data_IF_800570604228
#
_entry.id   IF_800570604228
#
_cell.length_a   1.000
_cell.length_b   1.000
_cell.length_c   1.000
_cell.angle_alpha   90.00
_cell.angle_beta   90.00
_cell.angle_gamma   90.00
#
_symmetry.space_group_name_H-M   'P 1'
#
loop_
_entity.id
_entity.type
_entity.pdbx_description
1 polymer ?
#
# COMPACT_ATOMS: atom_id res chain seq x y z
N UNK A 1 -4.57 12.02 -2.67
CA UNK A 1 -4.45 10.88 -3.90
C UNK A 1 -3.45 9.81 -4.05
N UNK A 2 -3.76 8.37 -3.90
CA UNK A 2 -2.33 7.70 -3.68
C UNK A 2 -1.64 7.68 -5.14
N UNK A 3 -0.71 7.97 -5.40
CA UNK A 3 0.36 7.32 -6.65
C UNK A 3 0.57 5.69 -6.58
N UNK A 4 0.84 5.23 -7.41
CA UNK A 4 1.15 3.74 -7.82
C UNK A 4 1.44 3.51 -8.98
N UNK A 5 2.24 2.45 -9.24
CA UNK A 5 2.82 2.54 -10.23
C UNK A 5 2.07 0.84 -10.63
N UNK A 6 2.42 0.26 -11.78
CA UNK A 6 2.06 -1.11 -12.23
C UNK A 6 3.36 -1.70 -13.22
N UNK A 7 3.88 -2.30 -13.36
CA UNK A 7 5.35 -3.04 -13.72
C UNK A 7 5.17 -4.41 -14.33
N UNK A 8 6.06 -4.87 -14.99
CA UNK A 8 6.09 -6.04 -15.98
C UNK A 8 7.69 -6.41 -15.81
N UNK A 9 8.24 -7.07 -16.33
CA UNK A 9 9.79 -7.31 -17.27
C UNK A 9 10.55 -6.15 -18.01
N UNK A 10 8.70 -5.83 -19.04
CA UNK A 10 9.23 -4.58 -20.07
C UNK A 10 9.80 -3.52 -19.27
N UNK A 11 10.01 -3.08 -17.61
CA UNK A 11 10.83 -2.46 -16.87
C UNK A 11 12.25 -2.54 -16.77
N UNK A 12 12.78 -3.65 -17.23
CA UNK A 12 13.68 -4.06 -16.71
C UNK A 12 14.20 -4.08 -15.36
N UNK A 13 14.89 -5.47 -15.29
CA UNK A 13 15.40 -5.79 -13.66
C UNK A 13 16.36 -4.99 -12.90
N UNK A 14 16.62 -3.47 -13.57
CA UNK A 14 17.20 -2.23 -13.23
C UNK A 14 16.05 -1.35 -12.51
N UNK A 15 15.41 -1.73 -12.33
CA UNK A 15 13.72 -0.58 -12.13
C UNK A 15 14.05 -0.76 -10.31
N UNK A 16 14.24 0.53 -9.73
CA UNK A 16 14.40 0.99 -8.48
C UNK A 16 13.13 1.43 -8.05
N UNK A 17 12.65 0.52 -6.93
CA UNK A 17 11.34 0.16 -6.29
C UNK A 17 12.06 1.38 -5.35
N UNK A 18 13.16 1.23 -4.43
CA UNK A 18 13.45 1.98 -3.20
C UNK A 18 13.11 3.50 -3.94
N UNK A 19 13.85 4.01 -4.79
CA UNK A 19 13.37 5.31 -5.33
C UNK A 19 12.14 5.59 -6.43
N UNK A 20 11.55 4.87 -6.23
CA UNK A 20 10.19 4.61 -6.12
C UNK A 20 9.23 5.50 -5.13
N UNK A 21 9.52 4.70 -4.44
CA UNK A 21 8.56 5.09 -2.70
C UNK A 21 8.95 6.21 -2.53
N UNK A 22 10.71 7.08 -2.35
CA UNK A 22 11.36 8.08 -2.17
C UNK A 22 10.61 9.24 -3.23
N UNK A 23 10.42 8.66 -4.42
CA UNK A 23 9.07 10.08 -4.94
C UNK A 23 8.32 10.30 -4.95
N UNK A 24 7.38 9.27 -3.79
CA UNK A 24 6.35 9.06 -3.75
C UNK A 24 5.38 8.22 -3.92
N UNK A 25 5.64 7.24 -5.13
CA UNK A 25 4.87 6.15 -5.05
C UNK A 25 4.23 4.96 -4.02
N UNK A 26 3.61 5.01 -3.69
CA UNK A 26 3.09 4.30 -2.23
C UNK A 26 2.50 2.81 -2.69
N UNK A 27 2.48 2.53 -3.96
CA UNK A 27 2.03 0.84 -4.10
C UNK A 27 2.34 0.64 -5.31
N UNK A 28 2.64 -0.53 -5.90
CA UNK A 28 3.10 -1.50 -6.78
C UNK A 28 2.19 -2.83 -7.57
N UNK A 29 1.75 -2.74 -8.83
CA UNK A 29 0.79 -3.65 -8.71
C UNK A 29 1.71 -4.69 -10.38
N UNK A 30 2.29 -5.85 -10.16
CA UNK A 30 3.73 -6.60 -10.70
C UNK A 30 2.77 -7.76 -11.45
N UNK A 31 2.87 -7.55 -13.06
CA UNK A 31 2.79 -8.90 -13.55
C UNK A 31 3.56 -9.90 -13.14
N UNK A 32 2.83 -10.71 -13.14
CA UNK A 32 3.23 -12.17 -12.44
C UNK A 32 3.01 -13.18 -13.63
N UNK A 33 1.65 -13.31 -13.86
CA UNK A 33 1.73 -14.58 -15.42
C UNK A 33 0.88 -14.03 -16.26
N UNK A 34 0.94 -14.58 -17.25
CA UNK A 34 -0.04 -14.89 -18.86
C UNK A 34 -0.80 -16.02 -19.21
N UNK A 35 -1.97 -15.92 -19.39
CA UNK A 35 -2.32 -16.99 -20.31
C UNK A 35 -1.95 -18.57 -19.10
N UNK A 36 -1.60 -19.74 -19.85
CA UNK A 36 -1.69 -20.98 -19.27
C UNK A 36 -0.16 -21.44 -18.84
N UNK A 37 0.63 -20.64 -19.63
CA UNK A 37 2.04 -20.98 -19.66
C UNK A 37 3.19 -19.75 -18.78
N UNK A 38 2.65 -18.62 -19.41
CA UNK A 38 3.70 -17.53 -19.47
C UNK A 38 3.96 -17.12 -17.85
N UNK A 39 5.15 -16.65 -17.41
CA UNK A 39 5.30 -16.37 -16.28
C UNK A 39 6.56 -14.95 -16.88
N UNK A 40 6.30 -13.82 -15.40
CA UNK A 40 7.10 -13.19 -15.53
C UNK A 40 8.30 -13.62 -14.67
N UNK A 41 9.49 -13.24 -15.51
CA UNK A 41 10.83 -13.80 -15.09
C UNK A 41 11.61 -12.34 -13.69
N UNK A 42 10.92 -11.06 -13.84
CA UNK A 42 11.06 -10.04 -12.70
C UNK A 42 9.70 -10.39 -11.63
N UNK A 43 9.21 -11.15 -11.69
CA UNK A 43 8.11 -10.96 -10.59
C UNK A 43 8.35 -11.14 -9.36
N UNK A 44 8.92 -12.16 -8.89
CA UNK A 44 9.74 -12.49 -7.77
C UNK A 44 10.16 -11.55 -7.00
N UNK A 45 11.43 -10.67 -7.81
CA UNK A 45 12.43 -10.05 -7.23
C UNK A 45 11.30 -8.81 -7.06
N UNK A 46 10.28 -8.27 -8.44
CA UNK A 46 9.97 -7.25 -8.30
C UNK A 46 8.61 -7.07 -6.89
N UNK A 47 8.30 -8.22 -7.07
CA UNK A 47 7.52 -8.45 -5.14
C UNK A 47 8.14 -8.16 -3.81
N UNK A 48 9.73 -8.80 -3.77
CA UNK A 48 10.70 -8.70 -2.68
C UNK A 48 10.78 -7.29 -2.61
N UNK A 49 11.36 -6.78 -3.59
CA UNK A 49 11.70 -5.52 -3.37
C UNK A 49 11.06 -4.33 -3.33
N UNK A 50 9.69 -4.61 -3.78
CA UNK A 50 7.98 -3.70 -3.90
C UNK A 50 8.04 -3.69 -2.10
N UNK A 51 8.37 -4.82 -1.86
CA UNK A 51 7.98 -5.05 -0.12
C UNK A 51 9.02 -4.62 0.89
N UNK A 52 10.23 -4.39 0.18
CA UNK A 52 11.56 -4.20 1.00
C UNK A 52 11.38 -2.16 1.08
N UNK A 53 10.54 -2.16 0.13
CA UNK A 53 10.74 -0.13 -0.13
C UNK A 53 9.65 -0.06 0.65
N UNK A 54 8.78 -0.97 1.21
CA UNK A 54 7.43 -0.56 1.67
C UNK A 54 6.39 -0.33 0.86
N UNK A 55 6.26 -0.47 -0.02
CA UNK A 55 5.45 -0.26 -0.77
C UNK A 55 3.92 -1.23 -0.45
N UNK A 56 2.93 -0.98 -0.94
CA UNK A 56 1.59 -2.16 -0.92
C UNK A 56 2.04 -3.00 -2.42
N UNK A 57 1.88 -4.53 -2.16
CA UNK A 57 1.83 -4.99 -3.49
C UNK A 57 0.73 -5.84 -3.61
N UNK A 58 0.63 -6.03 -5.29
CA UNK A 58 -0.43 -6.76 -5.51
C UNK A 58 0.11 -7.43 -7.04
N UNK A 59 -0.16 -8.31 -7.20
CA UNK A 59 0.28 -9.27 -8.21
C UNK A 59 -0.64 -8.94 -9.70
N UNK A 60 -0.61 -8.94 -10.68
CA UNK A 60 -1.99 -9.36 -11.89
C UNK A 60 -1.30 -10.87 -12.83
N UNK A 61 -2.67 -11.12 -13.67
CA UNK A 61 -2.81 -11.74 -14.51
C UNK A 61 -3.09 -11.46 -15.74
N UNK A 62 -2.24 -11.65 -16.51
CA UNK A 62 -3.33 -11.58 -17.91
C UNK A 62 -3.88 -11.89 -18.32
N UNK A 63 -5.40 -12.01 -18.90
CA UNK A 63 -5.84 -12.80 -19.27
C UNK A 63 -6.42 -13.49 -20.58
N UNK A 64 -5.79 -15.04 -21.01
CA UNK A 64 -5.82 -15.19 -22.09
C UNK A 64 -6.85 -15.92 -22.82
N UNK A 65 -7.42 -15.29 -23.99
CA UNK A 65 -8.98 -16.09 -24.75
C UNK A 65 -8.41 -17.27 -25.09
N UNK A 66 -7.20 -17.71 -25.67
CA UNK A 66 -6.37 -18.82 -26.11
C UNK A 66 -6.52 -20.06 -24.76
N UNK A 67 -6.42 -20.00 -24.13
CA UNK A 67 -6.47 -20.57 -22.42
C UNK A 67 -7.71 -20.65 -21.72
N UNK A 68 -8.09 -21.78 -21.40
CA UNK A 68 -9.09 -22.42 -20.16
C UNK A 68 -8.88 -21.55 -19.10
N UNK A 69 -9.88 -21.05 -18.42
CA UNK A 69 -10.20 -21.05 -16.92
C UNK A 69 -9.51 -21.52 -16.00
N UNK A 70 -9.46 -22.60 -16.13
CA UNK A 70 -8.42 -23.73 -15.49
C UNK A 70 -7.12 -23.60 -15.22
N UNK A 71 -6.65 -23.77 -16.36
CA UNK A 71 -5.61 -23.74 -17.17
C UNK A 71 -4.67 -22.16 -16.60
N UNK A 72 -5.89 -21.33 -16.78
CA UNK A 72 -5.22 -19.96 -16.30
C UNK A 72 -4.84 -20.17 -14.58
N UNK A 73 -5.39 -20.62 -13.84
CA UNK A 73 -5.49 -20.92 -12.75
C UNK A 73 -4.46 -21.63 -12.41
N UNK A 74 -3.95 -22.86 -12.67
CA UNK A 74 -2.84 -23.39 -12.79
C UNK A 74 -1.59 -22.67 -12.71
N UNK A 75 -1.57 -21.79 -13.70
CA UNK A 75 -0.58 -20.77 -14.31
C UNK A 75 -0.07 -20.05 -12.88
N UNK A 76 -1.19 -19.15 -12.82
CA UNK A 76 -1.58 -18.35 -11.38
C UNK A 76 -1.07 -19.23 -9.98
N UNK A 77 -1.46 -20.36 -9.81
CA UNK A 77 -1.40 -20.91 -8.43
C UNK A 77 0.44 -21.63 -8.73
N UNK A 78 1.27 -21.51 -9.82
CA UNK A 78 2.66 -21.94 -9.71
C UNK A 78 3.58 -20.60 -9.03
N UNK A 79 2.97 -19.68 -9.10
CA UNK A 79 3.64 -18.30 -9.30
C UNK A 79 3.66 -17.01 -8.13
N UNK A 80 2.32 -17.15 -7.76
CA UNK A 80 1.11 -16.04 -6.86
C UNK A 80 0.77 -16.80 -5.50
N UNK A 81 1.57 -16.16 -4.82
CA UNK A 81 1.48 -16.61 -3.17
C UNK A 81 0.12 -16.04 -2.57
N UNK A 82 -0.58 -17.19 -1.81
CA UNK A 82 -1.62 -16.55 -1.39
C UNK A 82 -2.33 -15.13 -0.39
N UNK A 83 -1.08 -14.83 -0.02
CA UNK A 83 -0.75 -13.75 0.66
C UNK A 83 -0.82 -12.36 -0.51
N UNK A 84 -0.20 -12.68 -1.95
CA UNK A 84 -0.45 -11.42 -2.47
C UNK A 84 -1.52 -11.39 -3.30
N UNK A 85 -2.48 -10.55 -3.21
CA UNK A 85 -3.74 -9.36 -3.89
C UNK A 85 -3.55 -10.21 -5.43
N UNK A 86 -4.35 -10.25 -6.16
CA UNK A 86 -4.32 -10.81 -7.24
C UNK A 86 -5.23 -9.89 -8.26
N UNK A 87 -4.81 -9.36 -9.20
CA UNK A 87 -5.81 -8.32 -10.24
C UNK A 87 -6.06 -9.12 -11.66
N UNK A 88 -6.90 -9.12 -12.36
CA UNK A 88 -7.12 -10.27 -13.49
C UNK A 88 -6.83 -9.05 -14.24
N UNK A 89 -6.14 -9.41 -15.18
CA UNK A 89 -5.83 -7.75 -16.39
C UNK A 89 -6.74 -8.54 -17.83
N UNK A 90 -7.96 -7.74 -18.10
CA UNK A 90 -8.73 -8.11 -19.02
C UNK A 90 -8.26 -7.04 -20.27
N UNK A 91 -7.97 -7.45 -21.33
CA UNK A 91 -8.14 -6.21 -22.23
C UNK A 91 -7.82 -7.53 -23.63
N UNK A 92 -7.72 -7.04 -24.88
CA UNK A 92 -7.58 -7.48 -26.21
C UNK A 92 -6.01 -7.19 -27.01
N UNK A 93 -5.39 -8.04 -26.94
CA UNK A 93 -4.03 -8.07 -27.56
C UNK A 93 -3.88 -7.96 -29.32
N UNK A 94 -3.88 -7.13 -29.94
CA UNK A 94 -3.51 -7.22 -31.30
C UNK A 94 -1.85 -7.20 -31.85
N UNK A 95 -1.45 -8.37 -32.15
CA UNK A 95 -0.01 -8.26 -32.79
C UNK A 95 -0.34 -8.00 -34.16
N UNK A 96 0.39 -7.22 -34.76
CA UNK A 96 0.52 -6.55 -36.18
C UNK A 96 -0.68 -6.61 -36.87
N UNK A 97 -1.66 -5.77 -36.12
CA UNK A 97 -3.19 -5.31 -36.49
C UNK A 97 -3.87 -6.53 -36.25
N UNK A 98 -3.76 -7.75 -35.84
CA UNK A 98 -4.61 -8.81 -35.75
C UNK A 98 -4.75 -9.07 -34.41
N UNK A 99 -6.17 -9.23 -33.74
CA UNK A 99 -6.49 -9.39 -32.77
C UNK A 99 -5.64 -10.97 -32.63
N UNK A 100 -5.03 -11.26 -31.33
CA UNK A 100 -4.57 -12.54 -30.99
C UNK A 100 -4.99 -12.85 -29.75
N UNK A 101 -5.54 -12.14 -29.11
CA UNK A 101 -6.48 -12.33 -27.62
C UNK A 101 -7.57 -11.68 -27.16
N UNK A 102 -8.63 -12.19 -27.09
CA UNK A 102 -9.89 -11.11 -26.59
C UNK A 102 -10.61 -12.14 -25.91
N UNK A 103 -10.27 -11.83 -24.54
CA UNK A 103 -11.03 -12.37 -23.69
C UNK A 103 -12.71 -12.18 -23.65
N UNK A 104 -13.40 -13.22 -23.55
CA UNK A 104 -15.11 -12.67 -23.29
C UNK A 104 -15.41 -12.72 -22.06
N UNK A 105 -16.20 -11.67 -21.53
CA UNK A 105 -16.66 -11.98 -20.20
C UNK A 105 -17.13 -12.99 -19.93
N UNK A 106 -17.71 -13.90 -20.10
CA UNK A 106 -17.39 -15.34 -19.27
C UNK A 106 -17.18 -16.20 -18.77
N UNK A 107 -15.62 -16.16 -20.28
CA UNK A 107 -14.33 -16.49 -19.84
C UNK A 107 -13.98 -15.49 -18.34
N UNK A 108 -13.90 -14.58 -18.23
CA UNK A 108 -13.78 -13.34 -17.16
C UNK A 108 -14.18 -13.56 -16.00
N UNK A 109 -15.32 -14.30 -16.23
CA UNK A 109 -16.28 -14.73 -14.38
C UNK A 109 -15.99 -16.16 -14.22
N UNK A 110 -15.53 -16.64 -15.29
CA UNK A 110 -15.65 -18.17 -14.88
C UNK A 110 -13.90 -18.32 -14.02
N UNK A 111 -12.91 -17.17 -14.61
CA UNK A 111 -11.66 -17.24 -14.03
C UNK A 111 -11.79 -16.83 -13.01
N UNK A 112 -12.62 -15.14 -12.68
CA UNK A 112 -12.60 -14.96 -11.68
C UNK A 112 -13.25 -15.51 -10.08
N UNK A 113 -14.46 -16.33 -10.51
CA UNK A 113 -14.79 -17.63 -9.56
C UNK A 113 -13.53 -18.30 -9.06
N UNK A 114 -13.02 -19.31 -10.16
CA UNK A 114 -12.28 -20.26 -9.75
C UNK A 114 -10.90 -19.35 -8.76
N UNK A 115 -10.61 -18.14 -9.36
CA UNK A 115 -9.36 -17.56 -8.33
C UNK A 115 -10.37 -17.47 -7.21
N UNK A 116 -10.98 -17.20 -6.69
CA UNK A 116 -11.81 -17.01 -5.68
C UNK A 116 -11.87 -18.58 -4.86
N UNK A 117 -12.72 -19.50 -5.49
CA UNK A 117 -12.72 -20.61 -4.80
C UNK A 117 -11.29 -21.47 -4.39
N UNK A 118 -10.34 -20.93 -5.04
CA UNK A 118 -8.99 -21.45 -4.92
C UNK A 118 -8.32 -20.58 -3.55
N UNK A 119 -8.96 -19.91 -3.07
CA UNK A 119 -8.37 -18.69 -2.29
C UNK A 119 -7.25 -17.71 -2.82
N UNK A 120 -7.50 -17.28 -3.64
CA UNK A 120 -7.21 -15.99 -3.84
C UNK A 120 -8.10 -15.04 -3.27
N UNK A 121 -7.47 -13.62 -3.00
CA UNK A 121 -8.00 -12.43 -2.61
C UNK A 121 -7.89 -11.61 -3.91
N UNK A 122 -9.28 -11.27 -4.63
CA UNK A 122 -9.11 -10.50 -5.66
C UNK A 122 -10.28 -9.76 -5.65
N UNK A 123 -9.79 -8.23 -5.33
CA UNK A 123 -10.20 -7.03 -5.00
C UNK A 123 -10.58 -6.26 -6.01
N UNK A 124 -9.93 -6.55 -7.41
CA UNK A 124 -9.84 -5.48 -8.15
C UNK A 124 -10.18 -6.36 -9.52
N UNK A 125 -10.21 -5.44 -10.87
CA UNK A 125 -10.46 -6.58 -11.90
C UNK A 125 -9.94 -4.88 -12.84
N UNK A 126 -8.59 -4.99 -13.65
CA UNK A 126 -8.68 -4.50 -14.74
C UNK A 126 -8.95 -4.51 -16.03
N UNK A 127 -9.90 -3.48 -16.20
CA UNK A 127 -10.38 -3.45 -17.67
C UNK A 127 -10.73 -2.26 -18.02
N UNK A 128 -9.85 -1.99 -19.21
CA UNK A 128 -10.15 -0.64 -19.68
C UNK A 128 -11.54 -0.82 -20.13
N UNK A 129 -12.14 0.83 -20.38
CA UNK A 129 -13.51 0.82 -20.81
C UNK A 129 -14.08 0.94 -22.08
N UNK A 130 -12.86 1.28 -23.12
CA UNK A 130 -13.02 0.90 -24.50
C UNK A 130 -13.42 -0.37 -24.65
N UNK A 131 -12.82 -1.29 -23.70
CA UNK A 131 -12.41 -2.89 -24.24
C UNK A 131 -13.89 -3.88 -23.50
N UNK A 132 -14.47 -2.92 -22.74
CA UNK A 132 -15.59 -3.10 -22.39
C UNK A 132 -17.28 -3.00 -23.39
N UNK A 133 -17.29 -1.84 -23.64
CA UNK A 133 -18.01 -1.27 -24.95
C UNK A 133 -17.38 -2.17 -26.17
N UNK A 134 -16.64 -3.17 -26.38
CA UNK A 134 -16.76 -4.22 -27.42
C UNK A 134 -17.76 -5.60 -27.10
N UNK A 135 -17.68 -5.68 -26.09
CA UNK A 135 -18.93 -6.58 -25.63
C UNK A 135 -20.33 -6.20 -25.45
N UNK A 136 -20.22 -4.88 -25.90
CA UNK A 136 -21.81 -3.96 -25.85
C UNK A 136 -21.82 -3.71 -24.94
N UNK A 137 -21.43 -3.34 -23.85
CA UNK A 137 -21.75 -2.48 -22.79
C UNK A 137 -22.32 -3.00 -21.54
N UNK A 138 -22.08 -4.83 -21.62
CA UNK A 138 -23.03 -5.10 -20.46
C UNK A 138 -22.64 -5.12 -19.11
N UNK A 139 -23.69 -5.77 -18.14
CA UNK A 139 -23.45 -5.28 -16.39
C UNK A 139 -22.78 -6.32 -16.02
N UNK A 140 -21.71 -5.81 -15.51
CA UNK A 140 -20.44 -6.39 -14.81
C UNK A 140 -21.03 -7.06 -13.10
N UNK A 141 -21.77 -7.13 -13.15
CA UNK A 141 -22.81 -7.75 -11.70
C UNK A 141 -22.15 -9.15 -11.14
N UNK A 142 -21.65 -9.29 -10.15
CA UNK A 142 -20.35 -10.09 -9.51
C UNK A 142 -19.23 -9.95 -9.49
N UNK A 143 -18.61 -9.23 -10.48
CA UNK A 143 -17.09 -9.07 -10.21
C UNK A 143 -16.50 -7.92 -9.86
N UNK A 144 -15.56 -7.40 -9.21
CA UNK A 144 -14.75 -6.99 -7.96
C UNK A 144 -14.83 -5.36 -9.18
N UNK A 145 -14.65 -4.39 -8.20
CA UNK A 145 -14.50 -3.04 -8.30
C UNK A 145 -13.54 -2.61 -9.40
N UNK A 146 -13.49 -1.98 -10.05
CA UNK A 146 -12.46 -1.77 -11.45
C UNK A 146 -11.27 -0.70 -11.01
N UNK A 147 -10.04 -1.35 -11.59
CA UNK A 147 -8.63 -0.41 -12.08
C UNK A 147 -9.26 -0.28 -13.69
N UNK A 148 -9.81 1.01 -13.82
CA UNK A 148 -9.92 1.31 -15.20
C UNK A 148 -8.66 1.88 -15.94
N UNK A 149 -8.41 1.79 -17.20
CA UNK A 149 -7.66 2.43 -17.92
C UNK A 149 -8.18 3.58 -18.74
N UNK A 150 -7.24 4.80 -18.79
CA UNK A 150 -7.70 5.90 -19.59
C UNK A 150 -6.77 6.79 -19.91
N UNK A 151 -6.17 7.27 -21.09
CA UNK A 151 -5.47 8.48 -21.25
C UNK A 151 -5.40 9.51 -21.73
N UNK A 152 -5.24 10.86 -21.25
CA UNK A 152 -5.54 11.92 -21.41
C UNK A 152 -4.11 12.06 -23.05
N UNK A 153 -3.15 11.69 -23.21
CA UNK A 153 -2.09 12.01 -24.31
C UNK A 153 -0.79 11.22 -23.58
N UNK A 154 -0.01 11.34 -24.31
CA UNK A 154 1.44 10.41 -23.63
C UNK A 154 2.77 11.70 -23.71
N UNK A 155 2.61 13.03 -23.36
CA UNK A 155 4.07 13.91 -23.34
C UNK A 155 4.92 13.44 -22.69
N UNK A 156 4.29 12.58 -21.22
CA UNK A 156 5.37 12.19 -20.54
C UNK A 156 5.43 12.93 -19.17
N UNK A 157 6.30 12.83 -18.38
CA UNK A 157 6.39 13.90 -17.09
C UNK A 157 6.18 12.71 -15.51
N UNK A 158 6.29 13.54 -14.48
CA UNK A 158 5.74 12.31 -13.49
C UNK A 158 4.80 12.28 -13.33
N UNK A 159 4.28 11.36 -12.66
CA UNK A 159 3.00 10.98 -11.90
C UNK A 159 1.64 11.86 -11.69
N UNK A 160 2.71 13.07 -10.89
CA UNK A 160 1.79 14.01 -9.96
C UNK A 160 1.67 15.42 -11.16
N UNK A 161 2.92 15.71 -12.15
CA UNK A 161 2.33 16.48 -13.18
C UNK A 161 1.48 15.68 -14.17
N UNK A 162 1.35 14.82 -14.70
CA UNK A 162 0.04 14.35 -15.43
C UNK A 162 -0.97 13.92 -14.52
N UNK A 163 -1.20 13.96 -13.82
CA UNK A 163 -2.38 13.84 -13.38
C UNK A 163 -3.01 15.40 -13.38
N UNK A 164 -2.37 16.33 -12.86
CA UNK A 164 -3.05 17.91 -12.95
C UNK A 164 -3.81 17.94 -13.64
N UNK A 165 -4.12 17.61 -15.15
CA UNK A 165 -4.67 17.57 -16.21
C UNK A 165 -6.13 16.12 -16.50
N UNK A 166 -5.94 15.47 -15.85
CA UNK A 166 -6.41 14.47 -15.74
C UNK A 166 -8.21 14.83 -15.30
N UNK A 167 -9.16 14.65 -16.42
CA UNK A 167 -10.43 15.21 -15.99
C UNK A 167 -11.08 14.21 -14.77
N UNK A 168 -11.90 14.54 -14.02
CA UNK A 168 -13.23 14.06 -13.20
C UNK A 168 -13.75 13.09 -14.05
N UNK A 169 -14.18 13.40 -14.97
CA UNK A 169 -14.99 12.16 -15.59
C UNK A 169 -14.46 10.19 -16.07
N UNK A 170 -12.89 10.34 -15.85
CA UNK A 170 -12.41 9.11 -15.95
C UNK A 170 -12.04 8.74 -14.86
N UNK A 171 -12.64 8.72 -13.70
CA UNK A 171 -13.25 7.99 -12.86
C UNK A 171 -14.50 7.67 -12.29
N UNK A 172 -15.67 8.13 -13.74
CA UNK A 172 -16.51 7.33 -13.68
C UNK A 172 -17.03 6.04 -14.08
N UNK A 173 -17.91 5.63 -12.96
CA UNK A 173 -18.05 3.97 -13.23
C UNK A 173 -18.59 3.41 -14.46
N UNK A 174 -19.03 2.49 -15.05
CA UNK A 174 -19.23 1.65 -15.95
C UNK A 174 -19.82 -0.05 -15.41
N UNK A 175 -20.34 -0.89 -16.31
CA UNK A 175 -21.29 -1.51 -16.10
C UNK A 175 -21.80 -1.97 -14.98
N UNK A 176 -22.21 -0.70 -14.14
CA UNK A 176 -22.92 -0.95 -12.25
C UNK A 176 -21.62 -0.94 -11.83
N UNK A 177 -20.08 -0.71 -12.23
CA UNK A 177 -19.08 -1.01 -10.91
C UNK A 177 -18.70 0.75 -10.94
N UNK A 178 -17.71 0.91 -9.48
CA UNK A 178 -17.41 1.84 -9.43
C UNK A 178 -15.95 1.84 -10.08
N UNK A 179 -14.75 2.79 -10.35
CA UNK A 179 -13.87 3.02 -10.73
C UNK A 179 -12.93 3.49 -9.58
N UNK A 180 -12.29 3.02 -8.67
CA UNK A 180 -11.66 3.09 -7.30
C UNK A 180 -9.61 3.24 -7.51
N UNK A 181 -9.64 2.51 -8.54
CA UNK A 181 -8.44 2.63 -9.00
C UNK A 181 -8.07 3.06 -10.43
N UNK A 182 -7.36 3.86 -11.10
CA UNK A 182 -7.32 4.75 -12.17
C UNK A 182 -6.15 4.64 -13.12
N UNK A 183 -5.34 3.76 -13.91
CA UNK A 183 -4.32 4.40 -14.48
C UNK A 183 -4.20 5.18 -15.75
N UNK A 184 -3.95 6.15 -15.36
CA UNK A 184 -4.28 7.56 -16.16
C UNK A 184 -3.49 7.58 -16.97
N UNK A 185 -2.32 6.61 -17.04
CA UNK A 185 -1.00 7.41 -18.16
C UNK A 185 -0.31 6.01 -18.33
N UNK A 186 0.22 5.68 -19.64
CA UNK A 186 1.35 5.14 -20.16
C UNK A 186 2.60 5.33 -19.90
N UNK A 187 2.82 6.59 -20.09
CA UNK A 187 4.51 7.73 -20.60
C UNK A 187 4.36 8.26 -18.80
N UNK A 188 4.50 7.77 -17.80
CA UNK A 188 5.24 8.76 -16.60
C UNK A 188 6.44 8.29 -16.50
N UNK A 189 7.57 8.72 -16.13
CA UNK A 189 8.63 8.82 -15.76
C UNK A 189 8.71 8.66 -13.86
N UNK A 190 9.20 7.64 -13.93
CA UNK A 190 9.56 6.97 -11.91
C UNK A 190 10.84 6.70 -11.75
N UNK A 191 11.20 6.52 -11.16
CA UNK A 191 12.96 6.21 -10.37
C UNK A 191 13.74 6.49 -11.70
N UNK A 192 13.38 7.63 -12.74
CA UNK A 192 14.82 7.82 -13.92
C UNK A 192 14.35 6.61 -15.16
N UNK A 193 13.17 6.37 -15.00
CA UNK A 193 12.78 5.20 -15.79
C UNK A 193 11.63 6.03 -16.72
N UNK A 194 11.46 5.71 -17.85
CA UNK A 194 10.54 6.08 -18.53
C UNK A 194 10.31 5.18 -20.03
N UNK A 195 9.08 4.51 -20.56
CA UNK A 195 7.76 5.15 -20.21
C UNK A 195 6.98 4.37 -18.62
N UNK A 196 6.52 4.07 -18.11
CA UNK A 196 5.90 3.63 -16.80
C UNK A 196 4.87 3.70 -16.28
N UNK A 197 3.80 2.81 -16.97
CA UNK A 197 2.32 3.03 -16.14
C UNK A 197 2.46 3.42 -14.89
N UNK A 198 1.36 4.75 -15.00
CA UNK A 198 0.84 5.62 -13.29
C UNK A 198 -0.46 5.27 -12.77
N UNK A 199 -0.85 4.89 -11.78
CA UNK A 199 -2.20 4.56 -11.03
C UNK A 199 -2.46 6.14 -10.37
N UNK A 200 -3.58 5.94 -9.84
CA UNK A 200 -4.23 7.33 -8.94
C UNK A 200 -5.40 6.47 -8.42
N UNK A 201 -5.16 6.06 -7.13
CA UNK A 201 -6.30 5.68 -5.91
C UNK A 201 -6.76 6.82 -5.20
N UNK A 202 -8.25 7.16 -5.47
CA UNK A 202 -8.53 8.10 -5.06
C UNK A 202 -9.12 7.75 -2.87
N UNK A 203 -8.14 7.63 -1.92
CA UNK A 203 -8.20 7.48 -1.04
C UNK A 203 -6.78 7.66 -0.32
N UNK A 204 -6.99 7.47 1.00
CA UNK A 204 -5.45 6.88 1.93
C UNK A 204 -4.87 5.91 1.59
N UNK A 205 -3.66 5.85 2.52
CA UNK A 205 -2.80 4.61 2.01
C UNK A 205 -3.29 3.01 2.83
N UNK A 206 -4.21 3.34 3.77
CA UNK A 206 -5.16 2.49 4.90
C UNK A 206 -5.99 2.23 4.06
N UNK A 207 -6.58 3.18 3.37
CA UNK A 207 -7.68 2.39 2.44
C UNK A 207 -7.29 1.74 1.24
N UNK A 208 -6.56 1.99 0.79
CA UNK A 208 -5.99 1.42 -0.19
C UNK A 208 -5.47 -0.20 0.18
N UNK A 209 -4.91 -0.32 1.46
CA UNK A 209 -4.21 -1.28 2.18
C UNK A 209 -5.69 -2.35 2.45
N UNK A 210 -6.48 -2.16 3.21
CA UNK A 210 -8.06 -2.12 3.43
C UNK A 210 -8.85 -2.81 1.95
N UNK A 211 -8.57 -2.03 1.13
CA UNK A 211 -9.02 -2.77 -0.05
C UNK A 211 -8.72 -3.57 -1.07
N UNK A 212 -7.00 -4.07 -0.71
CA UNK A 212 -6.60 -4.81 -1.34
C UNK A 212 -6.31 -6.09 -0.20
N UNK A 213 -7.22 -6.36 0.68
CA UNK A 213 -7.04 -7.23 1.91
C UNK A 213 -5.90 -7.57 2.59
N UNK A 214 -5.31 -6.56 2.43
CA UNK A 214 -4.43 -6.39 3.30
C UNK A 214 -4.80 -5.72 4.49
N UNK A 215 -5.33 -6.93 5.54
CA UNK A 215 -5.21 -6.33 7.18
C UNK A 215 -3.50 -5.98 7.25
N UNK A 216 -3.43 -5.04 7.84
CA UNK A 216 -2.19 -4.33 8.28
C UNK A 216 -0.87 -5.21 8.31
N UNK A 217 -0.06 -5.40 7.30
CA UNK A 217 0.27 -6.67 8.03
C UNK A 217 1.22 -5.98 9.21
N UNK A 218 1.43 -6.91 9.99
CA UNK A 218 2.41 -7.01 11.57
C UNK A 218 3.71 -6.60 10.56
N UNK A 219 3.50 -5.03 11.09
CA UNK A 219 4.77 -4.64 9.84
C UNK A 219 6.06 -6.04 10.95
N UNK A 220 7.00 -6.19 9.99
CA UNK A 220 8.27 -6.52 10.38
C UNK A 220 9.27 -5.66 11.08
N UNK A 221 9.86 -6.06 12.33
CA UNK A 221 10.31 -5.80 13.11
C UNK A 221 11.73 -5.07 12.50
N UNK A 222 11.70 -3.94 11.98
CA UNK A 222 12.93 -3.42 11.08
C UNK A 222 13.95 -3.27 11.87
N UNK A 223 14.67 -3.65 12.39
CA UNK A 223 15.82 -3.84 13.02
C UNK A 223 16.87 -2.58 12.16
N UNK A 224 16.30 -1.48 12.27
CA UNK A 224 17.00 0.11 11.97
C UNK A 224 17.68 0.32 13.21
N UNK A 225 19.15 0.71 12.69
CA UNK A 225 19.60 1.68 13.58
C UNK A 225 19.15 2.95 14.41
N UNK A 226 18.37 2.81 15.28
CA UNK A 226 18.10 3.96 15.89
C UNK A 226 18.61 4.27 17.45
N UNK A 227 18.64 5.78 17.34
CA UNK A 227 19.54 6.49 18.53
C UNK A 227 18.04 6.40 19.64
N UNK A 228 18.09 5.15 20.68
CA UNK A 228 17.13 5.10 21.80
C UNK A 228 17.33 6.55 22.67
N UNK A 229 16.51 7.18 22.87
CA UNK A 229 16.19 7.90 23.79
C UNK A 229 15.41 7.60 25.57
N UNK A 230 16.68 6.95 26.23
CA UNK A 230 15.83 6.79 27.34
C UNK A 230 15.39 7.96 28.65
N UNK A 231 13.90 8.10 28.61
CA UNK A 231 13.69 8.77 29.45
C UNK A 231 14.13 8.87 31.13
N UNK A 232 13.88 10.03 32.02
CA UNK A 232 14.22 9.88 33.26
C UNK A 232 13.17 8.45 34.05
N UNK A 233 13.53 7.86 35.31
CA UNK A 233 12.88 7.67 36.37
C UNK A 233 11.48 8.24 36.70
N UNK A 234 10.16 7.71 36.64
CA UNK A 234 9.47 8.60 37.51
C UNK A 234 8.16 7.44 38.13
N UNK A 235 7.94 7.55 39.69
CA UNK A 235 7.13 6.71 40.12
C UNK A 235 5.54 7.28 39.73
N UNK A 236 5.49 8.61 39.75
CA UNK A 236 4.05 9.08 38.86
C UNK A 236 4.17 9.38 37.81
N UNK A 237 2.82 9.68 37.17
CA UNK A 237 2.98 10.06 36.10
C UNK A 237 3.79 11.79 35.93
N UNK A 238 4.32 11.75 34.78
CA UNK A 238 5.86 12.36 34.04
C UNK A 238 5.16 12.52 32.63
N UNK A 239 5.47 13.46 32.13
CA UNK A 239 5.33 13.93 30.77
C UNK A 239 6.55 14.41 30.69
N UNK A 240 6.66 13.98 28.31
CA UNK A 240 7.45 14.82 27.68
C UNK A 240 6.97 14.68 26.65
N UNK A 241 7.11 15.87 26.42
CA UNK A 241 6.98 16.31 24.68
C UNK A 241 8.32 16.01 24.25
N UNK A 242 7.45 15.15 22.62
CA UNK A 242 8.57 14.57 21.91
C UNK A 242 9.22 15.17 20.85
N UNK A 243 10.48 15.54 20.78
CA UNK A 243 11.07 16.25 19.69
C UNK A 243 10.74 15.90 18.46
N UNK A 244 10.64 16.91 17.91
CA UNK A 244 10.38 17.03 16.29
C UNK A 244 11.55 17.61 15.60
N UNK A 245 12.75 16.04 15.47
CA UNK A 245 14.00 16.61 15.04
C UNK A 245 13.87 16.01 13.39
N UNK A 246 13.82 16.67 12.28
CA UNK A 246 14.40 17.04 11.63
C UNK A 246 15.27 17.90 11.07
N UNK A 247 16.42 18.96 11.72
CA UNK A 247 17.44 19.79 11.42
C UNK A 247 16.19 20.73 10.51
N UNK A 248 15.86 22.07 11.47
CA UNK A 248 15.34 23.65 10.97
C UNK A 248 13.92 23.19 10.85
N UNK A 249 12.79 24.68 11.32
CA UNK A 249 11.94 24.84 11.32
C UNK A 249 10.84 23.72 11.48
N UNK A 250 10.16 24.14 12.36
CA UNK A 250 8.61 23.42 13.00
C UNK A 250 7.87 23.89 11.89
N UNK A 251 7.49 22.39 11.15
CA UNK A 251 5.79 22.44 11.19
C UNK A 251 5.98 21.32 10.38
N UNK A 252 4.82 20.18 11.48
CA UNK A 252 3.87 19.36 10.82
C UNK A 252 4.62 18.07 10.24
N UNK A 253 4.87 16.77 10.98
CA UNK A 253 5.20 15.93 9.94
C UNK A 253 3.50 14.95 9.91
N UNK A 254 3.17 15.16 8.47
CA UNK A 254 1.83 14.40 7.97
C UNK A 254 2.75 12.77 8.05
N UNK A 255 2.20 11.30 8.48
CA UNK A 255 2.21 10.46 8.32
C UNK A 255 3.49 9.52 9.07
N UNK A 256 3.78 10.42 10.02
CA UNK A 256 5.26 9.96 10.92
C UNK A 256 5.25 8.86 11.74
N UNK A 257 5.98 7.45 12.09
CA UNK A 257 6.21 6.65 13.04
C UNK A 257 6.99 7.55 14.11
N UNK A 258 6.77 6.48 15.56
CA UNK A 258 8.13 6.06 16.39
C UNK A 258 7.68 5.18 17.49
N UNK A 259 8.58 4.89 18.05
CA UNK A 259 8.53 3.36 18.79
C UNK A 259 8.64 3.75 20.12
N UNK A 260 7.94 3.41 20.98
CA UNK A 260 7.72 3.47 22.20
C UNK A 260 8.30 2.05 22.73
N UNK A 261 9.67 2.06 23.87
CA UNK A 261 9.59 0.54 24.42
C UNK A 261 9.87 0.61 25.95
N UNK A 262 9.83 -0.06 26.70
CA UNK A 262 10.55 -0.32 27.79
C UNK A 262 11.79 -0.73 27.50
N UNK A 263 13.31 -0.07 28.06
CA UNK A 263 14.34 0.28 28.34
C UNK A 263 15.05 -1.05 28.85
N UNK A 264 14.20 -1.33 30.13
CA UNK A 264 13.69 -2.54 30.91
C UNK A 264 12.76 -2.13 31.77
N UNK A 265 12.43 -2.98 32.47
CA UNK A 265 11.41 -3.09 33.71
C UNK A 265 10.30 -2.86 33.25
N UNK A 266 8.94 -2.72 33.95
CA UNK A 266 7.69 -2.76 33.54
C UNK A 266 7.47 -1.31 33.77
N UNK A 267 6.43 -0.64 32.44
CA UNK A 267 6.71 0.77 32.70
C UNK A 267 4.81 1.24 32.15
N UNK A 268 4.16 1.61 32.09
CA UNK A 268 2.76 2.53 32.08
C UNK A 268 2.55 3.54 31.40
N UNK A 269 2.36 3.28 30.28
CA UNK A 269 2.22 5.08 29.14
C UNK A 269 1.24 5.51 28.76
N UNK A 270 0.88 6.77 28.55
CA UNK A 270 -0.15 7.25 27.73
C UNK A 270 0.44 8.17 26.35
N UNK A 271 -0.19 7.87 25.27
CA UNK A 271 0.27 8.84 24.24
C UNK A 271 -0.98 10.53 23.99
N UNK A 272 -0.53 11.47 24.10
CA UNK A 272 -1.05 12.75 24.10
C UNK A 272 -1.48 13.28 23.00
N UNK A 273 -1.94 13.65 22.15
CA UNK A 273 -2.09 14.32 21.04
C UNK A 273 -2.34 15.75 21.15
N UNK A 274 -1.90 16.88 20.24
CA UNK A 274 -1.89 18.54 21.09
C UNK A 274 -2.35 18.78 19.76
N UNK A 275 -3.75 19.75 19.84
CA UNK A 275 -4.29 20.50 18.45
C UNK A 275 -4.72 21.84 19.80
N UNK A 276 -5.17 23.03 18.49
CA UNK A 276 -5.59 24.41 18.59
C UNK A 276 -6.50 24.29 20.50
N UNK A 277 -5.69 24.20 21.54
CA UNK A 277 -6.28 24.24 22.41
C UNK A 277 -6.28 23.18 23.20
N UNK A 278 -5.34 22.43 24.26
CA UNK A 278 -5.19 21.37 24.78
C UNK A 278 -6.34 20.44 25.16
N UNK A 279 -6.65 19.02 24.66
CA UNK A 279 -7.92 18.54 24.73
C UNK A 279 -7.08 17.06 24.81
N UNK A 280 -7.13 16.74 26.43
CA UNK A 280 -7.07 15.31 26.72
C UNK A 280 -7.89 14.05 26.33
N UNK A 281 -7.77 13.51 25.12
CA UNK A 281 -8.62 12.46 24.77
C UNK A 281 -8.20 11.12 24.47
N UNK A 282 -8.47 10.16 24.47
CA UNK A 282 -8.57 8.75 24.25
C UNK A 282 -9.26 8.95 23.18
N UNK A 283 -8.57 7.97 22.16
CA UNK A 283 -9.50 7.40 20.97
C UNK A 283 -9.62 7.74 19.65
N UNK A 284 -8.86 6.85 19.26
CA UNK A 284 -9.30 7.20 17.44
C UNK A 284 -8.06 6.43 17.07
N UNK A 285 -8.46 4.83 16.68
CA UNK A 285 -6.96 4.18 16.02
C UNK A 285 -6.45 2.99 16.59
N UNK A 286 -6.11 1.97 16.19
CA UNK A 286 -5.70 0.54 16.30
C UNK A 286 -4.72 0.20 17.29
N UNK A 287 -3.63 1.05 17.82
CA UNK A 287 -3.29 0.77 19.09
C UNK A 287 -3.64 1.16 20.52
N UNK A 288 -3.58 1.01 21.06
CA UNK A 288 -4.00 1.56 22.60
C UNK A 288 -3.24 2.85 22.59
N UNK A 289 -4.36 4.10 23.16
CA UNK A 289 -3.80 5.75 23.00
C UNK A 289 -2.70 5.05 24.67
N UNK A 290 -2.94 4.21 25.35
CA UNK A 290 -2.54 3.97 26.56
C UNK A 290 -2.08 2.64 27.23
N UNK A 291 -1.11 2.14 27.75
CA UNK A 291 -1.17 0.79 28.07
C UNK A 291 0.44 0.42 29.14
N UNK A 292 0.94 -0.95 28.98
CA UNK A 292 1.72 -1.47 29.61
C UNK A 292 2.92 -1.76 28.97
N UNK A 293 4.06 -1.59 29.45
CA UNK A 293 5.28 -2.37 28.52
C UNK A 293 5.63 -3.62 29.56
N UNK A 294 6.25 -4.64 29.37
CA UNK A 294 7.32 -5.60 30.03
C UNK A 294 8.18 -5.33 29.87
N UNK A 295 9.06 -5.67 30.46
CA UNK A 295 10.46 -5.64 30.47
C UNK A 295 11.04 -6.02 28.65
N UNK A 296 11.69 -5.21 28.40
CA UNK A 296 12.25 -4.73 26.74
C UNK A 296 11.21 -5.17 25.78
N UNK A 297 10.09 -4.61 26.07
CA UNK A 297 8.74 -4.31 25.04
C UNK A 297 8.59 -3.66 24.11
N UNK A 298 8.26 -3.55 23.28
CA UNK A 298 8.02 -2.26 22.26
C UNK A 298 7.19 -2.32 21.68
N UNK A 299 6.74 -1.09 20.87
CA UNK A 299 5.45 -0.75 20.76
C UNK A 299 6.05 0.50 19.35
N UNK A 300 5.14 0.14 18.49
CA UNK A 300 4.93 0.84 17.47
C UNK A 300 3.91 1.99 17.39
N UNK A 301 4.17 3.06 17.20
CA UNK A 301 2.84 4.34 16.91
C UNK A 301 2.67 5.13 15.48
N UNK A 302 2.08 4.71 15.22
CA UNK A 302 1.31 6.11 13.56
C UNK A 302 1.01 7.13 14.48
N UNK A 303 1.63 8.55 14.00
CA UNK A 303 0.77 9.44 13.93
C UNK A 303 -0.11 9.75 13.12
N UNK A 304 -1.50 10.11 13.80
CA UNK A 304 -3.12 10.10 13.16
C UNK A 304 -2.84 12.20 12.08
N UNK A 305 -2.69 11.54 10.98
CA UNK A 305 -2.63 13.00 10.20
C UNK A 305 -3.38 14.21 10.81
N UNK A 306 -3.41 15.95 10.77
CA UNK A 306 -3.62 16.76 11.83
C UNK A 306 -3.34 17.08 12.53
N UNK A 307 -2.19 16.39 13.58
CA UNK A 307 -1.72 16.28 14.67
C UNK A 307 -0.73 17.77 14.43
N UNK A 308 -1.13 18.34 15.42
CA UNK A 308 0.17 19.65 15.70
C UNK A 308 1.51 19.54 16.47
N UNK A 309 1.05 18.43 17.06
CA UNK A 309 2.28 17.98 18.20
C UNK A 309 1.83 16.34 19.54
N UNK A 310 3.16 15.49 19.83
CA UNK A 310 2.73 14.78 20.47
C UNK A 310 3.68 14.24 21.78
N UNK A 311 2.85 13.99 22.56
CA UNK A 311 3.92 13.97 23.97
C UNK A 311 3.41 12.31 24.24
N UNK A 312 4.54 12.31 24.97
CA UNK A 312 3.81 10.61 26.43
C UNK A 312 3.75 11.05 27.81
N UNK A 313 3.08 10.44 28.35
CA UNK A 313 2.71 10.67 29.65
C UNK A 313 3.23 9.29 30.49
N UNK A 314 4.28 9.02 31.65
CA UNK A 314 4.63 7.51 31.85
C UNK A 314 4.90 8.03 32.99
N UNK A 315 4.77 6.29 33.72
CA UNK A 315 5.28 6.24 34.93
C UNK A 315 5.82 4.77 35.06
N UNK A 316 6.30 4.61 36.25
CA UNK A 316 7.03 3.41 36.39
C UNK A 316 6.35 2.04 37.45
N UNK A 317 5.28 1.70 36.88
CA UNK A 317 4.44 0.78 37.67
C UNK A 317 4.21 -0.72 37.55
N UNK A 318 3.95 -1.64 37.69
CA UNK A 318 3.45 -3.23 38.05
C UNK A 318 2.45 -3.19 37.35
N UNK A 319 1.52 -4.38 37.25
CA UNK A 319 0.57 -5.02 37.41
C UNK A 319 -0.44 -4.34 38.46
N UNK A 320 0.19 -4.73 39.73
CA UNK A 320 -0.66 -4.32 40.93
C UNK A 320 -0.27 -2.78 41.11
N UNK A 321 -0.09 -2.11 40.21
CA UNK A 321 0.46 -0.66 40.75
C UNK A 321 1.25 -0.45 41.44
N UNK A 322 2.45 -1.25 42.40
CA UNK A 322 3.80 -1.49 42.51
C UNK A 322 4.45 -0.60 41.98
N UNK A 323 5.52 0.54 42.43
CA UNK A 323 6.52 1.30 41.88
C UNK A 323 7.45 0.20 41.53
N UNK A 324 7.67 0.37 40.23
CA UNK A 324 8.99 -0.15 39.56
C UNK A 324 10.49 0.31 39.34
N UNK A 325 11.57 -0.50 38.92
CA UNK A 325 12.74 0.63 38.21
C UNK A 325 12.33 0.25 37.29
N UNK A 326 11.16 0.57 36.25
CA UNK A 326 11.19 0.96 34.99
C UNK A 326 11.41 2.00 33.81
N UNK A 327 11.86 2.18 33.37
CA UNK A 327 12.49 3.15 31.98
C UNK A 327 11.75 3.30 30.94
N UNK A 328 11.02 3.98 30.67
CA UNK A 328 10.41 4.16 29.00
C UNK A 328 11.68 4.64 28.09
N UNK A 329 11.25 4.45 26.76
CA UNK A 329 12.12 5.23 26.28
C UNK A 329 11.79 5.21 25.04
N UNK A 330 11.89 5.98 23.91
CA UNK A 330 11.10 6.37 22.65
C UNK A 330 12.36 6.36 21.60
N UNK A 331 11.88 5.68 19.96
CA UNK A 331 12.78 6.34 18.61
C UNK A 331 12.39 6.99 17.70
N UNK A 332 12.59 7.69 17.07
CA UNK A 332 12.26 8.20 15.58
C UNK A 332 12.96 7.44 14.46
N UNK A 333 12.35 7.03 13.36
CA UNK A 333 13.10 6.24 12.14
C UNK A 333 14.26 7.77 11.34
N UNK A 334 15.14 6.97 11.53
CA UNK A 334 16.66 7.73 11.16
C UNK A 334 16.01 8.07 9.63
N UNK A 335 15.64 8.85 8.65
CA UNK A 335 16.42 8.85 7.63
C UNK A 335 17.69 8.72 7.03
N UNK A 336 18.09 7.44 6.24
CA UNK A 336 19.45 7.64 5.89
C UNK A 336 19.91 8.81 5.23
N UNK A 337 21.26 9.02 5.38
CA UNK A 337 21.78 10.18 4.92
C UNK A 337 22.11 9.78 3.57
#
# INVERSE_FOLDING_TARGET
MLWGIDISRHQGGSFDLARAAREGIAYAIFKATEGNTWRDPQFERNLAAGRDAGLIVAAYHFVRSDSSATAQLANIARVVPKDVPLILDVESIKQNGKVVSAPSLALVRELYGKVLAAGYHSPLIYLPRWYWQTWGAPALDGLPPLWSSRYLDYNGGTPAQIYQRIPGRFWLGYGGLSVPLLQFTSSATVAGHAPVDANAFDGSREQFAALLGSSSHSEKEVDMPAIPVSLPYSADWNYVALPFESNVNSTVVGDAWFTIFAAWGEVEYEVVTIGSGLKLVGLTGTAPTGGRLADRQRNYWQVPSGIEGVALRYRSRDAAGNVTNGRLGYSFPQKAK
#
